data_IF_357512232964
#
_entry.id   IF_357512232964
#
_cell.length_a   1.000
_cell.length_b   1.000
_cell.length_c   1.000
_cell.angle_alpha   90.00
_cell.angle_beta   90.00
_cell.angle_gamma   90.00
#
_symmetry.space_group_name_H-M   'P 1'
#
loop_
_entity.id
_entity.type
_entity.pdbx_description
1 polymer ?
#
# COMPACT_ATOMS: atom_id res chain seq x y z
N UNK A 1 12.77 -30.34 64.07
CA UNK A 1 11.60 -28.80 63.74
C UNK A 1 12.13 -28.08 62.70
N UNK A 2 13.56 -27.52 61.89
CA UNK A 2 14.20 -26.81 61.11
C UNK A 2 13.39 -27.22 59.79
N UNK A 3 13.49 -28.36 59.31
CA UNK A 3 13.68 -29.67 58.30
C UNK A 3 12.20 -29.20 57.70
N UNK A 4 10.82 -29.20 58.42
CA UNK A 4 9.72 -29.18 58.34
C UNK A 4 9.10 -27.67 57.68
N UNK A 5 9.94 -26.31 58.13
CA UNK A 5 9.95 -25.15 57.31
C UNK A 5 10.18 -25.24 56.25
N UNK A 6 11.44 -25.52 55.63
CA UNK A 6 11.71 -25.55 54.13
C UNK A 6 10.94 -26.24 53.02
N UNK A 7 10.49 -27.48 53.54
CA UNK A 7 9.30 -28.00 52.76
C UNK A 7 7.84 -27.62 52.75
N UNK A 8 7.49 -26.47 53.88
CA UNK A 8 6.38 -25.72 53.31
C UNK A 8 6.63 -24.64 52.19
N UNK A 9 8.05 -23.80 52.88
CA UNK A 9 8.08 -22.92 52.33
C UNK A 9 8.16 -23.11 50.80
N UNK A 10 8.97 -24.40 50.58
CA UNK A 10 8.69 -24.81 48.71
C UNK A 10 7.27 -25.26 48.57
N UNK A 11 6.91 -25.96 49.24
CA UNK A 11 5.28 -26.36 48.91
C UNK A 11 4.76 -24.67 48.69
N UNK A 12 4.47 -23.72 49.73
CA UNK A 12 3.85 -22.35 49.35
C UNK A 12 4.16 -22.10 47.81
N UNK A 13 5.84 -21.94 47.91
CA UNK A 13 6.37 -21.11 46.54
C UNK A 13 5.79 -21.97 45.57
N UNK A 14 5.76 -23.33 45.31
CA UNK A 14 5.03 -23.89 44.05
C UNK A 14 3.63 -23.41 43.92
N UNK A 15 3.11 -23.85 45.17
CA UNK A 15 1.16 -23.36 44.94
C UNK A 15 1.35 -21.71 44.77
N UNK A 16 2.15 -20.89 45.00
CA UNK A 16 1.57 -19.28 44.54
C UNK A 16 2.12 -19.40 42.97
N UNK A 17 3.31 -19.58 42.94
CA UNK A 17 3.73 -19.94 40.88
C UNK A 17 2.95 -20.64 40.42
N UNK A 18 2.38 -21.91 40.83
CA UNK A 18 1.11 -22.78 40.14
C UNK A 18 -0.70 -21.76 40.17
N UNK A 19 -0.87 -21.34 41.07
CA UNK A 19 -2.18 -20.15 41.24
C UNK A 19 -1.36 -18.82 40.09
N UNK A 20 -0.65 -18.28 40.08
CA UNK A 20 -0.27 -17.47 39.29
C UNK A 20 -0.31 -17.99 37.90
N UNK A 21 0.08 -18.71 37.77
CA UNK A 21 -0.13 -19.66 36.59
C UNK A 21 -1.42 -19.84 35.95
N UNK A 22 -2.13 -20.43 36.41
CA UNK A 22 -3.82 -20.48 36.58
C UNK A 22 -4.39 -19.31 36.44
N UNK A 23 -3.91 -18.47 37.32
CA UNK A 23 -4.28 -17.18 36.89
C UNK A 23 -3.93 -16.39 35.93
N UNK A 24 -2.73 -16.01 35.01
CA UNK A 24 -2.87 -16.20 33.50
C UNK A 24 -2.80 -16.68 32.72
N UNK A 25 -2.96 -18.32 32.81
CA UNK A 25 -3.55 -19.01 31.86
C UNK A 25 -4.91 -19.57 32.01
N UNK A 26 -5.71 -20.03 32.65
CA UNK A 26 -6.91 -20.00 33.08
C UNK A 26 -7.63 -19.05 33.92
N UNK A 27 -7.50 -17.42 34.40
CA UNK A 27 -8.15 -16.75 35.00
C UNK A 27 -8.58 -15.68 34.09
N UNK A 28 -9.27 -16.14 32.68
CA UNK A 28 -9.93 -15.31 31.94
C UNK A 28 -10.89 -16.30 31.58
N UNK A 29 -12.30 -16.06 31.94
CA UNK A 29 -13.33 -16.36 31.09
C UNK A 29 -13.84 -15.82 29.84
N UNK A 30 -14.00 -16.35 28.97
CA UNK A 30 -14.23 -16.30 27.74
C UNK A 30 -14.64 -14.52 27.62
N UNK A 31 -13.25 -13.69 26.87
CA UNK A 31 -13.11 -12.77 26.08
C UNK A 31 -12.35 -11.10 26.73
N UNK A 32 -11.22 -11.83 26.91
CA UNK A 32 -9.99 -10.73 27.14
C UNK A 32 -8.49 -11.71 26.72
N UNK A 33 -8.50 -11.79 25.52
CA UNK A 33 -7.68 -11.86 24.90
C UNK A 33 -6.71 -9.96 25.02
N UNK A 34 -5.81 -10.15 25.77
CA UNK A 34 -4.33 -8.86 25.96
C UNK A 34 -3.79 -9.20 24.95
N UNK A 35 -4.59 -9.31 23.41
CA UNK A 35 -3.81 -8.83 22.32
C UNK A 35 -3.39 -7.82 22.40
N UNK A 36 -2.23 -7.12 22.52
CA UNK A 36 -1.55 -6.49 21.98
C UNK A 36 -1.50 -6.06 20.48
N UNK A 37 -2.57 -6.40 20.09
CA UNK A 37 -3.33 -6.25 18.74
C UNK A 37 -4.52 -5.18 18.97
N UNK A 38 -4.05 -3.86 18.49
CA UNK A 38 -5.17 -3.14 18.34
C UNK A 38 -6.55 -3.50 17.91
N UNK A 39 -7.56 -4.00 18.15
CA UNK A 39 -8.46 -3.89 17.13
C UNK A 39 -9.07 -3.31 16.07
N UNK A 40 -8.59 -3.96 14.94
CA UNK A 40 -9.04 -3.10 13.91
C UNK A 40 -10.56 -2.52 14.14
N UNK A 41 -10.81 -1.62 13.75
CA UNK A 41 -12.05 -0.88 13.92
C UNK A 41 -12.97 -1.06 12.60
N UNK A 42 -13.26 0.51 12.65
CA UNK A 42 -13.69 1.11 11.01
C UNK A 42 -13.25 -0.17 9.62
N UNK A 43 -11.33 0.20 9.71
CA UNK A 43 -10.79 -0.85 8.83
C UNK A 43 -10.72 -1.71 8.45
N UNK A 44 -11.47 -3.00 9.90
CA UNK A 44 -10.97 -4.09 9.31
C UNK A 44 -12.26 -4.57 8.19
N UNK A 45 -13.01 -4.47 7.69
CA UNK A 45 -13.76 -5.08 6.69
C UNK A 45 -13.17 -4.51 5.36
N UNK A 46 -12.46 -3.33 5.13
CA UNK A 46 -12.03 -3.20 3.48
C UNK A 46 -10.54 -4.23 4.20
N UNK A 47 -9.69 -4.10 5.12
CA UNK A 47 -8.77 -4.59 5.14
C UNK A 47 -9.34 -6.33 5.11
N UNK A 48 -10.30 -7.01 5.33
CA UNK A 48 -10.54 -8.41 4.97
C UNK A 48 -11.23 -8.68 3.64
N UNK A 49 -11.48 -7.79 3.36
CA UNK A 49 -12.00 -7.98 1.68
C UNK A 49 -10.98 -8.12 0.54
N UNK A 50 -9.73 -7.10 0.89
CA UNK A 50 -9.03 -6.67 0.25
C UNK A 50 -7.73 -7.88 0.24
N UNK A 51 -7.38 -8.85 1.45
CA UNK A 51 -6.81 -10.08 1.90
C UNK A 51 -7.56 -10.94 0.95
N UNK A 52 -8.75 -10.77 0.97
CA UNK A 52 -9.83 -11.60 0.93
C UNK A 52 -9.33 -12.59 -0.79
N UNK A 53 -9.60 -10.97 -1.52
CA UNK A 53 -9.68 -10.69 -3.01
C UNK A 53 -8.37 -11.32 -3.47
N UNK A 54 -7.32 -10.88 -2.52
CA UNK A 54 -5.67 -11.42 -3.14
C UNK A 54 -5.20 -12.68 -2.66
N UNK A 55 -6.17 -13.41 -1.95
CA UNK A 55 -5.95 -14.69 -1.97
C UNK A 55 -6.27 -15.50 -2.73
N UNK A 56 -7.21 -14.93 -3.89
CA UNK A 56 -7.70 -16.32 -4.91
C UNK A 56 -7.19 -16.33 -5.86
N UNK A 57 -6.70 -17.67 -5.84
CA UNK A 57 -5.86 -18.16 -6.87
C UNK A 57 -6.16 -18.46 -8.34
N UNK A 58 -5.71 -17.69 -9.31
CA UNK A 58 -5.99 -17.57 -10.57
C UNK A 58 -4.48 -18.07 -10.98
N UNK A 59 -4.50 -19.46 -10.77
CA UNK A 59 -3.00 -20.70 -11.02
C UNK A 59 -2.14 -19.78 -11.70
N UNK A 60 -1.24 -18.60 -11.22
CA UNK A 60 -0.06 -17.79 -11.24
C UNK A 60 -0.06 -17.31 -12.46
N UNK A 61 -0.97 -17.36 -13.31
CA UNK A 61 -1.59 -16.51 -14.38
C UNK A 61 -2.93 -15.83 -14.70
N UNK A 62 -2.78 -15.33 -13.65
CA UNK A 62 -3.76 -13.79 -13.64
C UNK A 62 -3.59 -13.66 -12.11
N UNK A 63 -4.69 -12.22 -11.93
CA UNK A 63 -5.16 -11.95 -10.51
C UNK A 63 -6.61 -11.50 -10.42
N UNK A 64 -7.16 -11.28 -9.55
CA UNK A 64 -8.49 -10.59 -8.59
C UNK A 64 -8.47 -9.25 -8.23
N UNK A 65 -9.14 -8.53 -8.56
CA UNK A 65 -9.73 -7.25 -8.01
C UNK A 65 -10.59 -6.78 -7.07
N UNK A 66 -10.66 -6.09 -6.46
CA UNK A 66 -11.83 -5.18 -5.67
C UNK A 66 -12.93 -5.06 -6.15
N UNK A 67 -12.41 -4.28 -7.40
CA UNK A 67 -13.64 -3.68 -8.82
C UNK A 67 -13.58 -4.43 -9.68
N UNK A 68 -12.80 -5.34 -9.15
CA UNK A 68 -13.49 -6.49 -11.16
C UNK A 68 -15.28 -7.24 -11.12
N UNK A 69 -14.68 -7.73 -12.25
CA UNK A 69 -16.41 -8.21 -12.81
C UNK A 69 -16.37 -9.47 -11.64
N UNK A 70 -17.73 -9.33 -11.21
CA UNK A 70 -18.06 -10.22 -10.27
C UNK A 70 -19.15 -11.63 -10.76
N UNK A 71 -18.55 -12.59 -10.28
CA UNK A 71 -19.48 -13.88 -10.68
C UNK A 71 -19.68 -14.88 -9.55
N UNK A 72 -21.18 -15.20 -9.47
CA UNK A 72 -21.25 -15.85 -8.09
C UNK A 72 -20.74 -15.06 -6.91
N UNK A 73 -20.62 -14.13 -6.97
CA UNK A 73 -20.64 -13.16 -5.54
C UNK A 73 -19.40 -12.82 -5.08
N UNK A 74 -18.03 -13.35 -6.08
CA UNK A 74 -16.90 -12.88 -6.11
C UNK A 74 -15.99 -12.42 -7.14
N UNK A 75 -15.00 -11.80 -7.08
CA UNK A 75 -14.43 -11.07 -8.09
C UNK A 75 -13.73 -12.11 -9.18
N UNK A 76 -13.88 -12.15 -10.36
CA UNK A 76 -12.92 -13.09 -11.44
C UNK A 76 -12.07 -12.76 -11.52
N UNK A 77 -11.03 -13.53 -11.68
CA UNK A 77 -9.77 -13.50 -12.14
C UNK A 77 -9.71 -12.79 -13.86
N UNK A 78 -8.53 -12.03 -13.40
CA UNK A 78 -7.90 -11.61 -15.04
C UNK A 78 -6.76 -11.86 -15.09
N UNK A 79 -6.61 -13.00 -16.46
CA UNK A 79 -5.69 -13.46 -16.94
C UNK A 79 -4.84 -12.63 -17.40
N UNK A 80 -3.53 -13.48 -17.30
CA UNK A 80 -2.29 -12.57 -18.60
C UNK A 80 -2.91 -12.92 -19.98
N UNK A 81 -2.17 -12.54 -20.91
CA UNK A 81 -2.31 -13.17 -22.26
C UNK A 81 -2.19 -14.75 -22.83
N UNK A 82 -3.12 -15.46 -23.39
CA UNK A 82 -3.45 -16.75 -23.95
C UNK A 82 -3.59 -17.19 -22.61
N UNK A 83 -3.90 -16.87 -21.40
CA UNK A 83 -4.55 -18.02 -20.80
C UNK A 83 -6.38 -17.03 -20.30
N UNK A 84 -6.84 -18.80 -19.92
CA UNK A 84 -8.47 -18.31 -19.96
C UNK A 84 -8.73 -19.41 -18.85
N UNK A 85 -10.11 -19.87 -18.89
CA UNK A 85 -10.90 -20.35 -17.63
C UNK A 85 -10.83 -19.57 -16.29
N UNK A 86 -11.63 -19.93 -15.28
CA UNK A 86 -12.14 -18.89 -14.33
C UNK A 86 -10.86 -18.67 -13.30
N UNK A 87 -9.94 -19.71 -13.30
CA UNK A 87 -8.80 -19.34 -12.80
C UNK A 87 -7.60 -18.94 -13.82
N UNK A 88 -7.56 -19.16 -14.79
CA UNK A 88 -6.73 -18.55 -15.58
C UNK A 88 -5.35 -20.02 -15.45
N UNK A 89 -6.23 -21.02 -16.03
CA UNK A 89 -5.13 -22.00 -15.99
C UNK A 89 -5.00 -22.54 -17.51
N UNK A 90 -5.79 -22.19 -17.95
CA UNK A 90 -6.27 -22.81 -19.50
C UNK A 90 -5.33 -21.90 -20.45
N UNK A 91 -4.33 -23.17 -20.97
CA UNK A 91 -3.32 -21.98 -22.25
C UNK A 91 -4.32 -22.11 -23.61
N UNK A 92 -4.13 -20.89 -24.39
CA UNK A 92 -4.87 -20.80 -25.44
C UNK A 92 -4.10 -21.36 -26.55
N UNK A 93 -4.58 -22.79 -27.35
CA UNK A 93 -3.24 -23.19 -28.49
C UNK A 93 -3.28 -22.28 -29.50
N UNK A 94 -2.07 -21.85 -29.87
CA UNK A 94 -2.13 -21.22 -31.26
C UNK A 94 -2.25 -19.64 -31.46
N UNK A 95 -2.16 -19.12 -29.95
CA UNK A 95 -1.85 -17.50 -29.28
C UNK A 95 -0.86 -17.38 -29.56
N UNK A 96 -0.66 -16.11 -30.48
CA UNK A 96 0.27 -15.27 -30.41
C UNK A 96 0.56 -13.86 -29.22
N UNK A 97 1.92 -14.06 -28.60
CA UNK A 97 2.13 -13.32 -27.96
C UNK A 97 2.39 -12.00 -27.77
N UNK A 98 1.79 -11.16 -26.75
CA UNK A 98 2.03 -9.98 -27.16
C UNK A 98 2.68 -8.89 -26.51
N UNK A 99 3.80 -8.72 -26.96
CA UNK A 99 4.81 -7.45 -26.50
C UNK A 99 4.75 -6.65 -27.12
N UNK A 100 3.78 -5.48 -27.49
CA UNK A 100 3.59 -4.58 -27.90
C UNK A 100 3.51 -3.06 -26.63
N UNK A 101 2.72 -3.47 -25.94
CA UNK A 101 2.37 -2.07 -24.98
C UNK A 101 3.39 -1.31 -23.83
N UNK A 102 4.34 -2.25 -23.91
CA UNK A 102 5.64 -1.70 -23.17
C UNK A 102 4.83 -1.57 -21.28
N UNK A 103 4.04 -2.79 -20.93
CA UNK A 103 3.19 -2.57 -19.82
C UNK A 103 4.05 -3.26 -19.05
N UNK A 104 4.44 -2.61 -18.01
CA UNK A 104 4.92 -3.01 -16.67
C UNK A 104 4.89 -4.40 -15.84
N UNK A 105 4.33 -5.31 -16.16
CA UNK A 105 3.81 -6.46 -15.26
C UNK A 105 4.66 -7.12 -14.32
N UNK A 106 5.88 -7.31 -15.12
CA UNK A 106 6.83 -8.05 -14.59
C UNK A 106 7.20 -7.34 -13.31
N UNK A 107 6.97 -6.16 -12.69
CA UNK A 107 7.19 -5.43 -11.87
C UNK A 107 6.45 -5.50 -10.60
N UNK A 108 5.64 -6.49 -11.10
CA UNK A 108 4.32 -6.86 -9.81
C UNK A 108 4.73 -8.26 -8.91
N UNK A 109 5.79 -8.46 -8.81
CA UNK A 109 5.78 -10.16 -8.10
C UNK A 109 6.96 -9.19 -7.01
N UNK A 110 7.41 -8.12 -7.18
CA UNK A 110 8.21 -7.56 -6.24
C UNK A 110 7.20 -6.11 -5.45
N UNK A 111 6.05 -5.75 -5.91
CA UNK A 111 4.72 -5.21 -5.05
C UNK A 111 3.97 -6.77 -4.28
N UNK A 112 3.61 -7.50 -4.78
CA UNK A 112 3.26 -8.48 -3.81
C UNK A 112 3.90 -8.81 -2.81
N UNK A 113 5.57 -9.02 -2.96
CA UNK A 113 6.82 -9.60 -1.90
C UNK A 113 6.43 -8.40 -0.55
N UNK A 114 6.40 -6.95 -0.85
CA UNK A 114 6.10 -6.22 -0.31
C UNK A 114 4.85 -5.34 0.10
N UNK A 115 3.81 -6.12 -0.05
CA UNK A 115 2.61 -5.92 0.20
C UNK A 115 1.97 -5.24 1.85
N UNK A 116 2.69 -5.52 2.70
CA UNK A 116 2.48 -5.02 4.20
C UNK A 116 2.94 -3.66 4.25
N UNK A 117 3.94 -3.27 3.51
CA UNK A 117 4.92 -2.09 3.57
C UNK A 117 4.15 -0.98 2.19
N UNK A 118 3.53 -1.57 1.80
CA UNK A 118 3.22 -0.54 0.65
C UNK A 118 1.93 -0.73 0.34
N UNK A 119 1.01 -1.07 1.13
CA UNK A 119 -0.45 -1.00 1.44
C UNK A 119 -0.94 0.16 2.10
N UNK A 120 -2.13 0.31 1.02
CA UNK A 120 -2.38 1.80 1.88
C UNK A 120 -4.47 2.03 2.23
N UNK A 121 -5.09 2.24 3.40
CA UNK A 121 -5.96 2.32 3.68
C UNK A 121 -6.48 3.86 3.56
N UNK A 122 -7.43 4.01 2.97
CA UNK A 122 -8.06 5.25 2.54
C UNK A 122 -9.07 5.24 2.92
N UNK A 123 -9.23 6.06 4.15
CA UNK A 123 -10.64 7.02 4.88
C UNK A 123 -11.20 7.31 3.72
N UNK A 124 -13.00 7.33 3.78
CA UNK A 124 -13.75 7.80 2.94
C UNK A 124 -13.97 8.93 2.54
N UNK A 125 -13.00 9.52 3.85
CA UNK A 125 -13.25 11.24 3.73
C UNK A 125 -11.73 11.72 3.30
N UNK A 126 -11.00 11.37 3.23
CA UNK A 126 -9.81 11.49 2.82
C UNK A 126 -9.66 12.34 1.57
N UNK A 127 -9.28 13.48 1.96
CA UNK A 127 -8.74 14.59 0.71
C UNK A 127 -9.94 14.79 0.11
N UNK A 128 -10.81 15.16 0.53
CA UNK A 128 -12.28 16.00 -0.36
C UNK A 128 -12.15 17.58 -0.63
N UNK A 129 -11.38 18.48 -0.11
CA UNK A 129 -10.99 19.57 -0.54
C UNK A 129 -10.26 19.22 -2.07
N UNK A 130 -10.05 20.22 -2.78
CA UNK A 130 -9.25 20.64 -3.77
C UNK A 130 -7.92 21.69 -3.57
N UNK A 131 -7.55 21.88 -2.23
CA UNK A 131 -6.62 22.56 -1.21
C UNK A 131 -6.22 21.56 -0.30
N UNK A 132 -5.19 21.83 -0.29
CA UNK A 132 -3.99 21.07 0.98
C UNK A 132 -4.24 22.15 1.97
N UNK A 133 -4.45 21.82 3.51
CA UNK A 133 -4.27 23.03 4.35
C UNK A 133 -3.39 24.09 4.13
N UNK A 134 -1.93 24.13 3.51
CA UNK A 134 -0.96 24.96 4.05
C UNK A 134 -0.79 25.09 2.58
N UNK A 135 -0.79 25.12 1.71
CA UNK A 135 -1.09 26.01 0.20
C UNK A 135 0.76 25.32 -0.37
N UNK A 136 0.74 24.01 -0.71
CA UNK A 136 0.70 24.00 -2.43
C UNK A 136 -0.33 22.93 -2.26
N UNK A 137 -0.86 23.13 -3.61
CA UNK A 137 -1.81 22.12 -4.32
C UNK A 137 -1.25 21.02 -4.68
N UNK A 138 -0.15 20.53 -3.86
CA UNK A 138 0.69 19.41 -3.97
C UNK A 138 1.09 18.70 -2.70
N UNK A 139 1.24 17.52 -2.46
CA UNK A 139 1.45 16.74 -1.25
C UNK A 139 3.24 17.28 -0.71
N UNK A 140 3.52 17.93 -0.08
CA UNK A 140 4.56 17.83 0.88
C UNK A 140 5.26 16.79 0.92
N UNK A 141 5.04 15.69 1.55
CA UNK A 141 5.18 14.67 2.01
C UNK A 141 5.73 13.67 0.74
N UNK A 142 5.08 14.03 -0.79
CA UNK A 142 5.64 12.90 -1.47
C UNK A 142 6.68 13.98 -2.14
N UNK A 143 6.68 15.17 -2.78
CA UNK A 143 7.93 16.42 -2.63
C UNK A 143 8.88 15.80 -2.04
N UNK A 144 9.30 15.10 -0.57
CA UNK A 144 10.06 15.15 0.16
C UNK A 144 10.81 13.71 -0.20
N UNK A 145 9.64 12.40 -0.15
CA UNK A 145 10.12 11.32 -0.86
C UNK A 145 10.67 10.75 -1.62
N UNK A 146 10.23 11.88 -3.21
CA UNK A 146 10.69 12.12 -4.62
C UNK A 146 11.95 12.15 -4.38
N UNK A 147 11.78 13.88 -3.91
CA UNK A 147 13.78 14.15 -3.69
C UNK A 147 14.76 13.09 -3.34
N UNK A 148 14.52 12.40 -2.04
CA UNK A 148 14.95 11.58 -1.20
C UNK A 148 15.52 10.35 -2.19
N UNK A 149 14.12 9.97 -3.34
CA UNK A 149 14.34 8.83 -4.06
C UNK A 149 15.65 9.02 -5.23
N UNK A 150 15.32 10.51 -5.82
CA UNK A 150 16.45 11.06 -6.63
C UNK A 150 17.75 10.76 -6.20
N UNK A 151 17.85 11.21 -4.99
CA UNK A 151 19.26 11.49 -4.13
C UNK A 151 19.93 10.08 -3.71
N UNK A 152 18.98 8.83 -3.65
CA UNK A 152 19.51 7.71 -3.36
C UNK A 152 19.65 7.15 -4.82
N UNK A 153 18.94 7.17 -5.48
CA UNK A 153 19.31 6.47 -6.98
C UNK A 153 20.24 7.32 -7.66
N UNK A 154 20.71 8.47 -7.52
CA UNK A 154 21.53 9.25 -7.96
C UNK A 154 21.35 10.09 -9.56
N UNK A 155 20.03 9.86 -10.17
CA UNK A 155 19.78 9.81 -11.31
C UNK A 155 18.87 11.01 -11.52
N UNK A 156 18.93 11.82 -10.51
CA UNK A 156 18.35 13.30 -11.16
C UNK A 156 19.19 14.20 -10.03
N UNK A 157 18.78 15.59 -10.71
CA UNK A 157 19.82 16.80 -9.72
C UNK A 157 17.87 17.25 -8.94
N UNK A 158 17.60 17.69 -8.00
CA UNK A 158 16.55 18.24 -8.19
C UNK A 158 16.44 19.29 -6.96
N UNK A 159 18.26 19.60 -6.23
CA UNK A 159 18.03 20.83 -5.41
C UNK A 159 17.99 21.86 -6.61
N UNK A 160 17.20 23.64 -6.03
CA UNK A 160 16.93 24.67 -6.44
C UNK A 160 16.28 24.10 -7.72
N UNK A 161 14.71 23.29 -7.80
CA UNK A 161 13.80 23.22 -8.67
C UNK A 161 12.78 22.74 -8.42
N UNK A 162 11.83 23.08 -9.05
CA UNK A 162 10.50 23.02 -8.51
C UNK A 162 10.01 21.57 -9.03
N UNK A 163 8.81 20.79 -8.40
CA UNK A 163 8.61 19.73 -8.45
C UNK A 163 7.34 20.16 -8.91
N UNK A 164 6.47 19.45 -10.28
CA UNK A 164 5.11 19.50 -10.22
C UNK A 164 4.27 18.25 -10.87
N UNK A 165 3.58 17.86 -9.93
CA UNK A 165 2.97 16.48 -10.42
C UNK A 165 1.49 16.85 -11.53
N UNK A 166 1.66 15.47 -12.34
CA UNK A 166 1.27 15.73 -13.67
C UNK A 166 0.19 14.33 -13.63
N UNK A 167 -0.63 14.67 -14.34
CA UNK A 167 -1.21 12.97 -14.67
C UNK A 167 -0.46 12.46 -16.09
N UNK A 168 0.01 11.04 -15.76
CA UNK A 168 0.23 10.71 -16.98
C UNK A 168 -0.56 9.96 -17.66
N UNK A 169 -1.13 10.95 -19.11
CA UNK A 169 -2.09 10.49 -20.52
C UNK A 169 -1.24 10.41 -21.38
N UNK A 170 -1.33 8.64 -21.38
CA UNK A 170 -0.59 8.85 -23.34
C UNK A 170 -1.42 7.91 -23.88
N UNK A 171 -1.79 8.72 -25.29
CA UNK A 171 -2.21 7.64 -26.21
C UNK A 171 -1.80 8.89 -27.57
N UNK A 172 -1.29 10.19 -27.39
CA UNK A 172 -1.30 10.55 -28.87
C UNK A 172 -0.43 11.94 -28.21
N UNK A 173 0.50 12.41 -29.21
CA UNK A 173 1.63 13.70 -28.98
C UNK A 173 2.47 13.42 -27.85
N UNK A 174 3.40 13.53 -28.07
CA UNK A 174 4.92 13.32 -27.64
C UNK A 174 5.25 14.04 -26.60
N UNK A 175 6.43 13.80 -25.89
CA UNK A 175 6.65 14.58 -24.62
C UNK A 175 5.29 14.25 -23.36
N UNK A 176 5.24 13.12 -22.55
CA UNK A 176 5.39 13.55 -21.46
C UNK A 176 5.15 11.82 -20.73
N UNK A 177 6.30 11.40 -21.02
CA UNK A 177 7.06 11.26 -19.16
C UNK A 177 5.93 9.39 -18.35
N UNK A 178 5.96 8.50 -19.48
CA UNK A 178 6.16 6.78 -18.72
C UNK A 178 7.57 6.58 -17.98
N UNK A 179 7.04 6.95 -16.68
CA UNK A 179 8.04 6.15 -15.46
C UNK A 179 8.84 7.33 -14.70
N UNK A 180 8.01 7.79 -13.77
CA UNK A 180 8.58 9.11 -13.01
C UNK A 180 9.88 10.27 -13.22
N UNK A 181 9.72 10.43 -14.84
CA UNK A 181 9.89 11.95 -15.09
C UNK A 181 9.09 12.86 -14.65
N UNK A 182 9.26 13.49 -12.78
CA UNK A 182 9.17 15.01 -12.86
C UNK A 182 9.71 15.81 -13.75
N UNK A 183 9.08 16.38 -14.08
CA UNK A 183 9.30 18.10 -15.46
C UNK A 183 10.10 18.96 -13.84
N UNK A 184 11.50 18.85 -13.56
CA UNK A 184 12.41 19.56 -12.75
C UNK A 184 12.43 20.57 -13.85
N UNK A 185 11.40 21.87 -13.64
CA UNK A 185 11.71 23.05 -13.98
C UNK A 185 12.69 23.63 -13.46
N UNK A 186 13.72 24.26 -14.24
CA UNK A 186 14.74 25.10 -14.20
C UNK A 186 14.05 26.16 -13.09
N UNK A 187 15.20 27.21 -12.54
CA UNK A 187 15.10 28.42 -12.45
C UNK A 187 14.20 28.99 -13.07
N UNK A 188 12.82 29.78 -12.45
CA UNK A 188 11.95 30.90 -13.75
C UNK A 188 12.96 32.47 -12.98
N UNK A 189 13.79 33.20 -13.76
CA UNK A 189 13.53 34.12 -13.63
C UNK A 189 12.20 34.91 -13.70
N UNK A 190 12.06 35.35 -12.32
CA UNK A 190 10.88 36.50 -12.53
C UNK A 190 11.37 37.58 -13.03
N UNK A 191 11.09 38.02 -14.18
CA UNK A 191 11.13 39.46 -15.04
C UNK A 191 9.58 39.79 -14.42
N UNK A 192 9.80 40.69 -13.58
CA UNK A 192 8.53 41.29 -13.31
C UNK A 192 8.38 42.54 -14.65
N UNK A 193 6.67 41.87 -14.70
CA UNK A 193 6.37 43.12 -15.81
C UNK A 193 5.71 44.01 -14.98
N UNK A 194 5.83 44.94 -15.17
CA UNK A 194 4.78 46.00 -14.60
C UNK A 194 3.79 46.30 -15.52
N UNK A 195 2.77 46.35 -15.47
CA UNK A 195 1.37 46.25 -15.96
C UNK A 195 1.12 47.61 -15.20
N UNK A 196 1.42 49.12 -15.87
CA UNK A 196 0.98 49.82 -16.10
C UNK A 196 -0.90 50.51 -16.72
N UNK A 197 -1.44 50.07 -15.64
CA UNK A 197 -3.18 50.63 -15.70
C UNK A 197 -3.26 52.12 -16.16
N UNK A 198 -3.17 52.50 -17.43
CA UNK A 198 -3.54 53.56 -17.92
C UNK A 198 -4.30 53.55 -19.26
N UNK A 199 -5.89 53.56 -19.39
CA UNK A 199 -6.53 53.62 -20.25
C UNK A 199 -7.72 54.65 -19.60
N UNK A 200 -8.05 55.91 -19.97
CA UNK A 200 -9.36 56.70 -19.69
C UNK A 200 -9.93 55.89 -21.01
#
# INVERSE_FOLDING_TARGET
MKKYCYGICFLISVAINILFSIHLYVGDGPNQEISCRSSLTWSEKAAAEAEAVAAISCSGHGRAFLDGSISDGQPVCECYGCYSGTDCSELSPGCAADANSGDPIYLEPFWMQNAADTAVVISGWHRMSYEYADDPMMSPELDKYIRKLHSVAGNAITQDRYIVFGRAVSKSHKFFLALFKIKILGPIHKSSYNINSSII
#
